data_IF_811803014601
#
_entry.id   IF_811803014601
#
_cell.length_a   1.000
_cell.length_b   1.000
_cell.length_c   1.000
_cell.angle_alpha   90.00
_cell.angle_beta   90.00
_cell.angle_gamma   90.00
#
_symmetry.space_group_name_H-M   'P 1'
#
loop_
_entity.id
_entity.type
_entity.pdbx_description
1 polymer ?
#
# COMPACT_ATOMS: atom_id res chain seq x y z
N UNK A 1 -6.44 -42.60 -17.51
CA UNK A 1 -7.74 -42.96 -17.12
C UNK A 1 -7.16 -43.71 -15.84
N UNK A 2 -7.98 -42.77 -14.22
CA UNK A 2 -8.40 -41.84 -13.82
C UNK A 2 -8.64 -41.96 -12.97
N UNK A 3 -8.07 -40.76 -11.86
CA UNK A 3 -7.14 -39.63 -11.53
C UNK A 3 -6.86 -39.51 -10.16
N UNK A 4 -5.88 -38.50 -9.97
CA UNK A 4 -5.36 -37.91 -8.50
C UNK A 4 -6.27 -36.91 -7.80
N UNK A 5 -7.23 -37.29 -7.00
CA UNK A 5 -7.96 -36.13 -6.37
C UNK A 5 -6.71 -35.21 -5.22
N UNK A 6 -6.35 -34.36 -5.89
CA UNK A 6 -5.83 -33.32 -4.56
C UNK A 6 -6.74 -32.37 -3.93
N UNK A 7 -6.66 -32.47 -2.71
CA UNK A 7 -8.09 -32.04 -1.61
C UNK A 7 -7.30 -30.77 -1.25
N UNK A 8 -7.12 -29.63 -1.91
CA UNK A 8 -6.26 -28.22 -1.34
C UNK A 8 -7.38 -28.36 -0.40
N UNK A 9 -6.97 -28.07 0.94
CA UNK A 9 -7.74 -27.57 2.36
C UNK A 9 -7.73 -25.92 2.13
N UNK A 10 -8.95 -25.25 1.42
CA UNK A 10 -8.84 -23.69 1.80
C UNK A 10 -9.30 -23.06 3.58
N UNK A 11 -8.29 -23.24 3.86
CA UNK A 11 -8.54 -22.59 5.31
C UNK A 11 -9.57 -21.69 5.88
N UNK A 12 -10.69 -22.26 6.03
CA UNK A 12 -11.85 -20.88 6.70
C UNK A 12 -11.16 -20.20 7.80
N UNK A 13 -11.18 -18.88 7.75
CA UNK A 13 -10.66 -17.98 8.59
C UNK A 13 -11.85 -17.42 9.45
N UNK A 14 -11.82 -18.02 10.47
CA UNK A 14 -12.83 -17.05 11.45
C UNK A 14 -13.26 -15.99 11.63
N UNK A 15 -14.28 -14.91 11.18
CA UNK A 15 -14.27 -14.41 11.12
C UNK A 15 -14.98 -13.64 12.52
N UNK A 16 -13.93 -12.96 13.28
CA UNK A 16 -14.52 -12.31 15.14
C UNK A 16 -15.14 -11.19 14.78
N UNK A 17 -16.12 -10.98 14.93
CA UNK A 17 -17.05 -9.52 15.01
C UNK A 17 -16.22 -8.63 15.78
N UNK A 18 -16.08 -7.57 14.84
CA UNK A 18 -15.13 -6.53 15.73
C UNK A 18 -16.06 -5.39 14.79
N UNK A 19 -16.41 -4.77 15.36
CA UNK A 19 -17.52 -3.16 14.86
C UNK A 19 -16.14 -2.68 13.51
N UNK A 20 -16.19 -2.85 12.30
CA UNK A 20 -15.34 -2.25 11.15
C UNK A 20 -15.67 -1.03 11.12
N UNK A 21 -15.06 0.08 11.68
CA UNK A 21 -15.07 1.62 11.18
C UNK A 21 -14.45 1.15 9.76
N UNK A 22 -15.41 1.07 8.57
CA UNK A 22 -14.18 0.96 6.94
C UNK A 22 -13.86 1.92 6.94
N UNK A 23 -12.17 1.96 6.77
CA UNK A 23 -11.60 2.78 6.15
C UNK A 23 -11.95 3.81 4.85
N UNK A 24 -11.99 4.79 4.89
CA UNK A 24 -12.14 5.79 4.05
C UNK A 24 -11.14 6.09 2.98
N UNK A 25 -11.63 5.28 2.23
CA UNK A 25 -10.46 4.55 0.53
C UNK A 25 -11.19 5.41 -0.39
N UNK A 26 -10.54 6.20 -0.64
CA UNK A 26 -10.28 7.50 -2.49
C UNK A 26 -9.43 6.53 -3.38
N UNK A 27 -9.94 6.69 -4.95
CA UNK A 27 -9.49 6.81 -5.92
C UNK A 27 -8.70 7.72 -6.35
N UNK A 28 -7.00 7.22 -6.86
CA UNK A 28 -6.22 8.53 -6.87
C UNK A 28 -5.89 8.09 -8.23
N UNK A 29 -5.98 9.44 -9.39
CA UNK A 29 -5.35 9.38 -10.53
C UNK A 29 -4.19 10.09 -11.00
N UNK A 30 -3.59 11.00 -10.09
CA UNK A 30 -2.81 11.36 -10.24
C UNK A 30 -1.54 11.67 -8.90
N UNK A 31 -0.32 11.89 -8.84
CA UNK A 31 0.43 11.68 -7.63
C UNK A 31 -0.14 13.37 -7.12
N UNK A 32 -0.61 14.27 -7.41
CA UNK A 32 -0.80 15.94 -7.10
C UNK A 32 -2.36 15.42 -6.24
N UNK A 33 -2.93 14.61 -6.53
CA UNK A 33 -3.95 14.04 -5.60
C UNK A 33 -3.55 14.04 -3.94
N UNK A 34 -2.61 12.69 -3.67
CA UNK A 34 -1.89 12.29 -2.74
C UNK A 34 -1.11 13.61 -2.37
N UNK A 35 -0.26 14.44 -2.82
CA UNK A 35 0.60 15.34 -2.32
C UNK A 35 0.16 16.12 -1.02
N UNK A 36 -1.23 16.56 -1.19
CA UNK A 36 -1.73 17.37 -0.34
C UNK A 36 -1.53 17.12 1.31
N UNK A 37 -1.95 15.76 1.19
CA UNK A 37 -2.34 14.78 1.76
C UNK A 37 -1.27 14.69 3.10
N UNK A 38 0.45 14.41 2.69
CA UNK A 38 1.16 14.31 2.80
C UNK A 38 1.92 15.55 3.03
N UNK A 39 2.15 16.26 2.45
CA UNK A 39 2.28 17.85 3.16
C UNK A 39 1.72 18.32 4.32
N UNK A 40 0.33 18.06 4.68
CA UNK A 40 -0.49 17.68 5.98
C UNK A 40 0.49 17.30 6.93
N UNK A 41 0.86 16.63 7.06
CA UNK A 41 1.44 15.40 7.80
C UNK A 41 2.88 16.27 7.90
N UNK A 42 3.65 16.54 6.94
CA UNK A 42 5.29 17.43 7.38
C UNK A 42 4.69 18.21 7.81
N UNK A 43 4.06 19.20 7.45
CA UNK A 43 3.55 20.60 8.53
C UNK A 43 2.74 20.42 9.81
N UNK A 44 2.32 19.44 10.40
CA UNK A 44 1.33 19.26 11.78
C UNK A 44 2.58 18.71 12.63
N UNK A 45 3.52 17.76 12.25
CA UNK A 45 5.03 17.34 12.82
C UNK A 45 6.21 18.13 13.33
N UNK A 46 5.88 19.42 12.80
CA UNK A 46 7.17 20.34 12.93
C UNK A 46 8.52 19.82 12.70
N UNK A 47 8.17 19.46 11.43
CA UNK A 47 9.90 18.68 10.65
C UNK A 47 9.61 18.66 9.30
N UNK A 48 10.08 19.36 8.77
CA UNK A 48 10.24 19.59 6.93
C UNK A 48 10.67 18.21 6.36
N UNK A 49 10.69 17.57 7.05
CA UNK A 49 11.30 15.72 6.31
C UNK A 49 10.69 15.06 6.77
N UNK A 50 9.98 14.26 5.46
CA UNK A 50 9.39 12.90 5.56
C UNK A 50 10.14 12.00 5.14
N UNK A 51 9.88 10.76 5.73
CA UNK A 51 10.61 9.56 5.09
C UNK A 51 9.52 8.32 4.77
N UNK A 52 9.61 8.32 3.36
CA UNK A 52 8.22 7.38 3.09
C UNK A 52 8.80 5.91 3.50
N UNK A 53 8.07 4.53 3.55
CA UNK A 53 8.04 3.96 3.32
C UNK A 53 6.96 3.35 2.26
N UNK A 54 7.95 2.16 1.06
CA UNK A 54 7.34 1.52 0.21
C UNK A 54 7.45 0.24 0.41
N UNK A 55 5.95 0.04 0.65
CA UNK A 55 6.67 -1.77 0.65
C UNK A 55 6.60 -2.11 -1.02
N UNK A 56 7.43 -3.59 -1.25
CA UNK A 56 7.52 -4.15 -3.11
C UNK A 56 7.11 -5.86 -2.51
N UNK A 57 6.43 -5.69 -3.33
CA UNK A 57 6.34 -7.60 -3.50
C UNK A 57 7.58 -8.58 -4.09
N UNK A 58 8.05 -8.90 -3.11
CA UNK A 58 8.78 -9.75 -3.58
C UNK A 58 8.38 -11.29 -3.80
N UNK A 59 7.60 -11.87 -3.23
CA UNK A 59 6.94 -12.70 -3.81
C UNK A 59 5.32 -13.19 -2.91
N UNK A 60 4.45 -13.24 -3.85
CA UNK A 60 3.35 -13.57 -3.16
C UNK A 60 2.36 -14.77 -3.72
N UNK A 61 2.15 -15.57 -2.69
CA UNK A 61 1.38 -16.81 -2.67
C UNK A 61 0.01 -16.67 -2.54
N UNK A 62 -0.71 -15.03 -3.70
CA UNK A 62 -2.01 -14.58 -2.83
C UNK A 62 -2.95 -15.66 -3.70
N UNK A 63 -3.97 -16.27 -2.92
CA UNK A 63 -5.00 -16.60 -3.74
C UNK A 63 -6.54 -15.89 -4.27
N UNK A 64 -5.98 -14.81 -3.40
CA UNK A 64 -6.93 -13.49 -3.70
C UNK A 64 -6.91 -12.58 -5.10
N UNK A 65 -5.80 -12.83 -5.46
CA UNK A 65 -5.62 -12.11 -6.53
C UNK A 65 -4.95 -13.16 -7.32
N UNK A 66 -4.81 -13.88 -8.36
CA UNK A 66 -3.80 -14.28 -9.12
C UNK A 66 -3.05 -13.65 -9.85
N UNK A 67 -2.25 -13.51 -9.56
CA UNK A 67 -0.89 -12.39 -10.18
C UNK A 67 -0.02 -13.47 -10.56
N UNK A 68 -0.05 -13.25 -11.89
CA UNK A 68 1.64 -14.11 -12.08
C UNK A 68 3.04 -13.25 -11.82
N UNK A 69 4.24 -13.59 -12.71
CA UNK A 69 5.48 -12.91 -12.45
C UNK A 69 5.52 -11.74 -12.93
N UNK A 70 4.71 -11.45 -14.20
CA UNK A 70 4.78 -10.22 -15.12
C UNK A 70 3.39 -9.29 -14.35
N UNK A 71 2.48 -9.49 -13.68
CA UNK A 71 1.66 -8.72 -13.02
C UNK A 71 2.16 -8.41 -11.77
N UNK A 72 3.13 -8.77 -10.89
CA UNK A 72 4.12 -8.22 -9.91
C UNK A 72 4.83 -7.63 -10.02
N UNK A 73 5.71 -8.25 -11.16
CA UNK A 73 6.82 -6.52 -11.75
C UNK A 73 5.76 -5.46 -12.12
N UNK A 74 4.72 -5.52 -13.07
CA UNK A 74 4.26 -4.59 -13.18
C UNK A 74 3.82 -3.59 -12.45
N UNK A 75 2.82 -4.37 -11.29
CA UNK A 75 2.73 -3.44 -10.09
C UNK A 75 4.09 -3.12 -9.43
N UNK A 76 5.06 -3.92 -9.26
CA UNK A 76 6.71 -3.46 -8.72
C UNK A 76 7.08 -1.82 -9.82
N UNK A 77 6.73 -2.22 -10.95
CA UNK A 77 7.25 -0.93 -12.12
C UNK A 77 6.35 0.19 -11.61
N UNK A 78 5.39 0.20 -11.85
CA UNK A 78 3.68 1.28 -11.41
C UNK A 78 4.43 1.86 -10.18
N UNK A 79 4.52 0.81 -9.27
CA UNK A 79 4.83 1.87 -7.78
C UNK A 79 5.93 2.47 -7.70
N UNK A 80 7.60 2.15 -8.47
CA UNK A 80 8.43 2.85 -8.04
C UNK A 80 8.40 4.11 -9.13
N UNK A 81 7.73 4.24 -10.04
CA UNK A 81 7.56 5.21 -10.79
C UNK A 81 6.65 6.71 -9.80
N UNK A 82 5.08 5.95 -9.41
CA UNK A 82 5.01 6.54 -8.52
C UNK A 82 5.05 7.20 -7.62
N UNK A 83 6.14 6.19 -6.59
CA UNK A 83 7.20 6.56 -5.67
C UNK A 83 8.04 7.93 -5.95
N UNK A 84 8.49 7.77 -7.20
CA UNK A 84 9.49 8.70 -7.09
C UNK A 84 9.33 10.30 -7.67
N UNK A 85 7.70 10.05 -8.49
CA UNK A 85 6.70 10.84 -9.26
C UNK A 85 6.68 11.63 -8.04
N UNK A 86 6.15 11.24 -6.87
CA UNK A 86 5.60 11.82 -5.30
C UNK A 86 6.99 12.14 -4.79
N UNK A 87 7.93 11.66 -4.68
CA UNK A 87 8.82 12.33 -4.17
C UNK A 87 9.12 13.26 -4.76
N UNK A 88 9.63 13.34 -6.00
CA UNK A 88 9.63 14.91 -7.15
C UNK A 88 8.42 16.03 -6.50
N UNK A 89 7.23 15.57 -6.62
CA UNK A 89 6.08 16.59 -6.30
C UNK A 89 6.13 17.50 -4.70
N UNK A 90 6.65 16.18 -4.19
CA UNK A 90 6.77 17.07 -2.72
C UNK A 90 8.00 18.01 -2.54
N UNK A 91 9.07 17.57 -3.08
CA UNK A 91 10.52 18.11 -3.19
C UNK A 91 10.11 19.46 -3.68
N UNK A 92 9.28 19.40 -4.53
CA UNK A 92 8.88 20.75 -5.58
C UNK A 92 7.93 21.55 -4.99
N UNK A 93 7.61 21.17 -3.83
CA UNK A 93 6.65 22.24 -2.43
C UNK A 93 7.24 22.29 -1.56
N UNK A 94 8.55 21.83 -1.57
CA UNK A 94 9.39 22.47 -0.39
C UNK A 94 9.59 21.27 0.32
N UNK A 95 9.05 20.05 0.21
CA UNK A 95 9.34 19.12 1.43
C UNK A 95 10.15 18.38 0.99
N UNK A 96 11.33 18.00 2.47
CA UNK A 96 12.54 17.16 2.37
C UNK A 96 12.20 15.58 2.33
N UNK A 97 11.23 15.26 1.05
CA UNK A 97 11.34 13.62 1.18
C UNK A 97 12.24 12.27 0.95
N UNK A 98 12.63 11.81 1.70
CA UNK A 98 13.33 10.42 1.26
C UNK A 98 12.26 9.41 1.50
N UNK A 99 13.18 8.19 0.86
CA UNK A 99 12.68 6.55 0.52
C UNK A 99 13.09 5.80 1.34
N UNK A 100 12.70 4.69 1.53
CA UNK A 100 12.80 3.06 1.69
C UNK A 100 12.18 2.60 1.22
N UNK A 101 12.44 1.13 0.54
CA UNK A 101 12.25 0.15 0.30
C UNK A 101 11.46 -1.01 1.24
N UNK A 102 10.91 -1.97 1.20
CA UNK A 102 10.42 -3.09 2.02
C UNK A 102 9.86 -3.91 1.31
N UNK A 103 10.98 -4.89 1.51
CA UNK A 103 10.24 -6.24 0.22
C UNK A 103 8.76 -7.06 1.50
N UNK A 104 7.82 -7.23 1.05
CA UNK A 104 6.27 -7.49 1.48
C UNK A 104 5.77 -8.71 0.55
N UNK A 105 5.55 -9.98 1.01
CA UNK A 105 4.51 -11.08 0.87
C UNK A 105 3.16 -10.91 0.63
N UNK A 106 2.87 -9.69 0.33
CA UNK A 106 1.61 -9.30 -0.35
C UNK A 106 1.66 -9.01 -2.08
N UNK A 107 0.42 -9.26 -2.43
CA UNK A 107 0.12 -8.68 -3.70
C UNK A 107 -0.15 -7.31 -3.86
N UNK A 108 -0.19 -6.25 -2.82
CA UNK A 108 -0.22 -4.95 -3.32
C UNK A 108 1.03 -4.32 -2.98
N UNK A 109 1.10 -2.90 -3.15
CA UNK A 109 2.59 -1.95 -2.63
C UNK A 109 1.34 -1.18 -2.01
N UNK A 110 1.91 -0.71 -0.77
CA UNK A 110 2.07 0.42 0.14
C UNK A 110 2.83 1.53 0.88
N UNK A 111 2.89 2.94 -0.06
CA UNK A 111 3.40 4.17 0.24
C UNK A 111 3.17 4.91 1.48
N UNK A 112 3.63 5.03 2.84
CA UNK A 112 3.10 5.80 3.43
C UNK A 112 4.57 6.43 4.55
N UNK A 113 4.04 7.65 5.30
CA UNK A 113 5.36 7.93 5.71
C UNK A 113 5.61 7.28 7.15
N UNK A 114 6.82 7.06 7.63
CA UNK A 114 7.40 6.35 8.91
C UNK A 114 7.65 7.65 9.66
N UNK A 115 7.17 7.69 10.96
CA UNK A 115 7.33 8.83 11.92
C UNK A 115 8.39 8.71 12.89
N UNK A 116 8.99 7.53 12.97
CA UNK A 116 10.43 7.04 13.67
C UNK A 116 11.03 5.99 13.11
N UNK A 117 12.49 5.34 13.35
CA UNK A 117 13.00 3.94 13.09
C UNK A 117 11.73 2.73 13.22
N UNK A 118 10.83 2.69 13.34
CA UNK A 118 10.02 1.54 13.28
C UNK A 118 10.11 1.10 12.09
N UNK A 119 10.71 -0.36 11.96
CA UNK A 119 10.51 -1.38 10.79
C UNK A 119 9.52 -1.31 9.80
N UNK A 120 8.23 -1.23 10.25
CA UNK A 120 7.41 -1.28 9.72
C UNK A 120 5.80 -0.25 9.28
N UNK A 121 5.50 0.35 8.61
CA UNK A 121 4.56 0.87 9.05
C UNK A 121 3.11 0.31 9.46
N UNK A 122 2.52 0.64 10.21
CA UNK A 122 1.46 -0.18 11.13
C UNK A 122 0.38 0.29 9.67
N UNK A 123 -0.16 -0.45 9.18
CA UNK A 123 -1.05 -0.51 8.16
C UNK A 123 -2.41 -1.31 8.47
N UNK A 124 -3.66 -0.80 8.84
CA UNK A 124 -4.97 -1.76 9.14
C UNK A 124 -5.00 -2.86 8.62
N UNK A 125 -5.11 -3.91 9.22
CA UNK A 125 -5.83 -5.24 8.54
C UNK A 125 -6.84 -5.01 7.74
N UNK A 126 -7.84 -4.54 7.97
CA UNK A 126 -8.91 -3.80 7.47
C UNK A 126 -9.03 -2.94 6.28
N UNK A 127 -8.22 -2.25 6.53
CA UNK A 127 -7.31 -1.65 4.64
C UNK A 127 -7.23 -1.98 3.66
N UNK A 128 -6.10 -3.27 4.08
CA UNK A 128 -6.11 -4.16 3.33
C UNK A 128 -6.65 -4.81 2.57
N UNK A 129 -7.59 -6.11 3.56
CA UNK A 129 -8.82 -6.45 3.25
C UNK A 129 -10.00 -5.85 2.34
N UNK A 130 -10.09 -4.61 2.74
CA UNK A 130 -10.99 -3.87 1.80
C UNK A 130 -10.32 -3.27 0.78
N UNK A 131 -9.23 -2.90 0.49
CA UNK A 131 -8.63 -2.95 -1.07
C UNK A 131 -8.40 -4.24 -1.78
N UNK A 132 -7.90 -5.32 -1.20
CA UNK A 132 -7.96 -6.87 -1.23
C UNK A 132 -9.37 -7.32 -2.23
N UNK A 133 -10.77 -6.77 -1.92
CA UNK A 133 -11.91 -6.66 -2.13
C UNK A 133 -12.46 -5.82 -3.74
N UNK A 134 -11.29 -4.95 -4.17
CA UNK A 134 -11.59 -4.23 -4.83
C UNK A 134 -11.05 -4.23 -6.16
N UNK A 135 -11.20 -3.44 -7.69
CA UNK A 135 -10.50 -3.74 -8.52
C UNK A 135 -8.78 -4.25 -8.56
N UNK A 136 -8.29 -4.81 -9.15
CA UNK A 136 -7.07 -4.95 -9.62
C UNK A 136 -6.53 -3.34 -10.58
N UNK A 137 -5.47 -2.76 -10.67
CA UNK A 137 -4.46 -1.81 -11.39
C UNK A 137 -4.96 -0.45 -10.23
N UNK A 138 -5.25 -0.42 -9.93
CA UNK A 138 -5.83 1.02 -8.99
C UNK A 138 -4.70 1.76 -8.02
N UNK A 139 -4.86 2.98 -7.65
CA UNK A 139 -3.92 3.73 -6.78
C UNK A 139 -5.21 4.15 -6.38
N UNK A 140 -4.99 3.79 -4.90
CA UNK A 140 -5.97 4.34 -3.88
C UNK A 140 -5.25 5.43 -2.45
N UNK A 141 -5.82 6.04 -2.01
CA UNK A 141 -5.33 6.75 -0.81
C UNK A 141 -6.54 6.92 -0.07
N UNK A 142 -5.38 6.74 1.46
CA UNK A 142 -6.40 5.64 2.79
C UNK A 142 -5.88 7.02 3.88
N UNK A 143 -6.66 7.55 4.72
CA UNK A 143 -6.29 8.70 5.99
C UNK A 143 -6.40 7.68 7.02
N UNK A 144 -4.87 7.34 7.86
CA UNK A 144 -5.25 6.68 8.93
C UNK A 144 -4.98 7.13 10.26
N UNK A 145 -4.89 6.91 11.39
CA UNK A 145 -4.47 7.29 12.67
C UNK A 145 -3.32 7.54 12.50
N UNK A 146 -2.14 6.86 11.83
CA UNK A 146 -0.87 7.32 11.42
C UNK A 146 -0.13 8.43 10.17
N UNK A 147 -1.37 8.90 9.63
CA UNK A 147 -1.14 9.28 8.51
C UNK A 147 -1.45 8.65 6.86
N UNK A 148 -1.33 9.70 5.98
CA UNK A 148 -1.74 9.24 4.59
C UNK A 148 -1.23 8.22 4.35
N UNK A 149 -2.17 6.91 3.79
CA UNK A 149 -1.77 5.68 3.28
C UNK A 149 -1.83 5.59 1.78
N UNK A 150 -0.63 5.60 0.74
CA UNK A 150 -1.51 5.21 -0.74
C UNK A 150 -0.87 3.67 -0.68
N UNK A 151 -2.17 2.72 -1.82
CA UNK A 151 -2.34 1.77 -1.86
C UNK A 151 -2.08 1.24 -3.44
N UNK A 152 -1.40 0.28 -3.98
CA UNK A 152 -1.28 0.47 -5.38
C UNK A 152 -1.42 -0.94 -5.67
N UNK A 153 -2.79 -1.32 -6.21
CA UNK A 153 -2.91 -2.94 -6.88
C UNK A 153 -2.68 -3.06 -8.18
#
# INVERSE_FOLDING_TARGET
MTSVASSSNCLQYSLRNVVHRVPQVEEVFGVEDSVESFKRLSASKDRPSLRLSCTIPSWSPSPVHCLDLHDLQDLRNRSIIFLHDLLRSLRASGVQATYRLIPSNMDLVTISATSSDSYRPAIDDNLIATVQMGDVGKTLLAETENGPVIVIT
#
